data_IF_247975999369
#
_entry.id   IF_247975999369
#
_cell.length_a   1.000
_cell.length_b   1.000
_cell.length_c   1.000
_cell.angle_alpha   90.00
_cell.angle_beta   90.00
_cell.angle_gamma   90.00
#
_symmetry.space_group_name_H-M   'P 1'
#
loop_
_entity.id
_entity.type
_entity.pdbx_description
1 polymer ?
#
# COMPACT_ATOMS: atom_id res chain seq x y z
N UNK A 1 19.03 -5.20 6.18
CA UNK A 1 18.89 -6.57 5.99
C UNK A 1 17.94 -6.90 5.38
N UNK A 2 17.90 -7.64 4.48
CA UNK A 2 16.69 -7.72 3.47
C UNK A 2 15.71 -9.06 4.18
N UNK A 3 14.71 -8.38 4.47
CA UNK A 3 13.35 -9.00 4.90
C UNK A 3 12.89 -9.90 4.61
N UNK A 4 12.72 -11.04 4.83
CA UNK A 4 12.24 -11.93 3.86
C UNK A 4 10.87 -11.39 3.45
N UNK A 5 10.43 -11.79 2.18
CA UNK A 5 8.72 -11.15 2.25
C UNK A 5 7.99 -12.09 3.31
N UNK A 6 6.93 -11.61 3.39
CA UNK A 6 5.78 -12.13 4.38
C UNK A 6 5.08 -12.96 3.85
N UNK A 7 4.92 -13.83 2.25
CA UNK A 7 4.80 -14.83 1.40
C UNK A 7 6.05 -15.91 1.99
N UNK A 8 7.16 -15.42 2.30
CA UNK A 8 8.02 -16.87 2.43
C UNK A 8 8.46 -17.37 3.83
N UNK A 9 8.02 -15.87 4.50
CA UNK A 9 8.02 -16.39 6.21
C UNK A 9 6.73 -17.52 6.66
N UNK A 10 5.54 -17.40 5.82
CA UNK A 10 4.45 -17.96 6.00
C UNK A 10 4.71 -19.17 5.06
N UNK A 11 5.04 -19.24 4.34
CA UNK A 11 5.28 -20.84 4.05
C UNK A 11 6.35 -21.63 4.61
N UNK A 12 7.67 -20.79 5.06
CA UNK A 12 8.21 -21.25 6.11
C UNK A 12 7.57 -21.75 7.21
N UNK A 13 6.99 -21.53 7.41
CA UNK A 13 6.62 -21.94 8.98
C UNK A 13 5.29 -23.02 8.38
N UNK A 14 4.27 -22.89 7.27
CA UNK A 14 3.53 -24.08 7.38
C UNK A 14 4.33 -24.96 7.03
N UNK A 15 5.79 -24.69 6.30
CA UNK A 15 6.28 -26.32 6.07
C UNK A 15 6.38 -27.13 7.62
N UNK A 16 7.31 -26.16 8.39
CA UNK A 16 7.29 -26.53 10.05
C UNK A 16 6.59 -27.05 10.80
N UNK A 17 4.76 -26.46 10.62
CA UNK A 17 4.01 -26.82 11.24
C UNK A 17 3.54 -28.12 10.72
N UNK A 18 3.31 -28.14 9.12
CA UNK A 18 3.17 -29.93 8.71
C UNK A 18 3.87 -30.81 9.23
N UNK A 19 5.76 -30.21 8.91
CA UNK A 19 6.68 -31.54 9.66
C UNK A 19 6.24 -31.70 11.60
N UNK A 20 6.23 -30.54 12.25
CA UNK A 20 5.39 -30.60 13.45
C UNK A 20 4.05 -31.90 13.92
N UNK A 21 2.95 -31.50 12.42
CA UNK A 21 2.04 -32.32 12.97
C UNK A 21 2.39 -33.61 12.78
N UNK A 22 3.01 -34.12 11.82
CA UNK A 22 3.58 -35.41 11.63
C UNK A 22 4.70 -36.02 12.18
N UNK A 23 5.54 -35.68 13.02
CA UNK A 23 6.49 -36.09 13.86
C UNK A 23 6.44 -36.01 15.28
N UNK A 24 4.69 -35.73 15.47
CA UNK A 24 4.15 -35.33 16.83
C UNK A 24 4.80 -35.98 17.70
N UNK A 25 5.15 -37.37 18.02
CA UNK A 25 5.95 -38.20 18.92
C UNK A 25 7.18 -38.15 19.42
N UNK A 26 7.95 -37.69 18.36
CA UNK A 26 9.18 -37.35 18.61
C UNK A 26 9.20 -35.66 19.26
N UNK A 27 8.69 -34.82 19.07
CA UNK A 27 8.55 -33.62 19.57
C UNK A 27 9.22 -33.41 21.24
N UNK A 28 9.75 -32.28 21.77
CA UNK A 28 9.96 -32.19 22.71
C UNK A 28 8.73 -31.91 22.89
N UNK A 29 8.57 -31.73 24.63
CA UNK A 29 7.08 -31.60 25.43
C UNK A 29 6.93 -30.32 25.47
N UNK A 30 7.77 -29.52 25.32
CA UNK A 30 7.38 -27.75 24.93
C UNK A 30 6.59 -27.25 23.72
N UNK A 31 6.81 -28.52 23.06
CA UNK A 31 6.05 -28.27 21.28
C UNK A 31 5.13 -29.03 21.17
N UNK A 32 4.01 -29.26 22.19
CA UNK A 32 2.77 -30.11 22.28
C UNK A 32 1.51 -29.26 21.36
N UNK A 33 0.63 -30.59 21.51
CA UNK A 33 -0.26 -29.86 20.32
C UNK A 33 -0.56 -28.10 20.54
N UNK A 34 -1.12 -27.88 21.94
CA UNK A 34 -1.43 -26.39 22.11
C UNK A 34 -0.12 -25.37 21.17
N UNK A 35 1.27 -25.55 21.46
CA UNK A 35 1.51 -24.86 21.09
C UNK A 35 1.38 -24.60 19.39
N UNK A 36 1.22 -26.14 18.56
CA UNK A 36 1.43 -26.39 17.35
C UNK A 36 -0.15 -25.31 17.21
N UNK A 37 -1.28 -25.70 17.87
CA UNK A 37 -2.24 -24.98 17.28
C UNK A 37 -2.12 -23.70 17.52
N UNK A 38 -1.70 -22.70 18.33
CA UNK A 38 -0.96 -21.45 18.47
C UNK A 38 -0.56 -21.15 17.87
N UNK A 39 0.04 -21.69 17.04
CA UNK A 39 1.31 -21.56 15.65
C UNK A 39 0.31 -21.51 14.60
N UNK A 40 -0.70 -22.52 14.45
CA UNK A 40 -1.45 -22.44 13.39
C UNK A 40 -2.52 -21.34 13.35
N UNK A 41 -3.09 -21.28 14.29
CA UNK A 41 -3.92 -20.14 14.42
C UNK A 41 -3.27 -18.69 14.13
N UNK A 42 -1.73 -18.28 14.64
CA UNK A 42 -0.77 -17.20 14.46
C UNK A 42 -0.30 -16.86 12.61
N UNK A 43 -0.60 -17.77 12.37
CA UNK A 43 0.11 -18.40 10.92
C UNK A 43 -1.18 -17.47 9.66
N UNK A 44 -2.55 -18.62 10.34
CA UNK A 44 -3.78 -18.25 9.36
C UNK A 44 -4.23 -16.18 9.85
N UNK A 45 -3.90 -16.04 10.83
CA UNK A 45 -3.95 -14.60 11.09
C UNK A 45 -2.84 -13.61 10.18
N UNK A 46 -1.78 -14.25 9.99
CA UNK A 46 -0.96 -13.78 9.39
C UNK A 46 -1.51 -13.49 7.88
N UNK A 47 -1.80 -15.01 7.18
CA UNK A 47 -2.36 -14.64 6.11
C UNK A 47 -3.39 -13.91 5.14
N UNK A 48 -4.13 -13.79 6.30
CA UNK A 48 -5.22 -12.67 5.87
C UNK A 48 -4.87 -11.55 6.48
N UNK A 49 -4.21 -11.10 7.13
CA UNK A 49 -3.41 -9.70 7.31
C UNK A 49 -2.71 -9.57 5.51
N UNK A 50 -2.17 -10.57 5.05
CA UNK A 50 -1.43 -10.57 4.14
C UNK A 50 -1.75 -9.86 2.99
N UNK A 51 -2.73 -11.17 3.04
CA UNK A 51 -3.54 -10.75 1.84
C UNK A 51 -4.51 -9.18 1.92
N UNK A 52 -5.10 -8.69 2.71
CA UNK A 52 -5.64 -7.78 3.20
C UNK A 52 -4.41 -6.58 2.70
N UNK A 53 -3.57 -6.38 3.19
CA UNK A 53 -2.55 -5.76 2.60
C UNK A 53 -2.38 -5.39 1.53
N UNK A 54 -1.93 -6.55 0.55
CA UNK A 54 -1.78 -6.82 -0.92
C UNK A 54 -2.96 -6.03 -1.69
N UNK A 55 -4.26 -6.53 -1.37
CA UNK A 55 -5.61 -5.31 -1.77
C UNK A 55 -5.56 -3.90 -1.53
N UNK A 56 -5.30 -3.87 0.11
CA UNK A 56 -4.91 -2.20 0.19
C UNK A 56 -3.98 -1.44 -1.05
N UNK A 57 -2.75 -2.31 -1.27
CA UNK A 57 -2.04 -1.76 -2.24
C UNK A 57 -2.29 -1.27 -3.35
N UNK A 58 -3.17 -2.40 -4.51
CA UNK A 58 -3.47 -2.35 -5.19
C UNK A 58 -4.57 -1.04 -5.27
N UNK A 59 -5.44 -1.03 -4.61
CA UNK A 59 -6.57 0.08 -4.31
C UNK A 59 -5.70 1.64 -4.75
N UNK A 60 -4.26 1.24 -3.86
CA UNK A 60 -4.30 2.76 -3.08
C UNK A 60 -3.18 3.06 -4.43
N UNK A 61 -2.58 2.16 -5.48
CA UNK A 61 -2.37 2.34 -7.01
C UNK A 61 -3.27 2.99 -7.51
N UNK A 62 -4.49 2.10 -7.33
CA UNK A 62 -5.18 2.79 -8.74
C UNK A 62 -5.97 4.01 -8.42
N UNK A 63 -6.38 4.35 -7.18
CA UNK A 63 -6.73 5.84 -6.68
C UNK A 63 -5.54 6.50 -6.60
N UNK A 64 -4.29 6.44 -6.87
CA UNK A 64 -3.24 7.28 -7.01
C UNK A 64 -3.25 7.65 -8.78
N UNK A 65 -3.57 6.57 -9.69
CA UNK A 65 -3.47 6.57 -10.85
C UNK A 65 -4.29 7.55 -11.22
N UNK A 66 -5.27 7.51 -10.67
CA UNK A 66 -7.07 8.38 -10.64
C UNK A 66 -6.69 9.66 -10.31
N UNK A 67 -5.91 9.66 -9.43
CA UNK A 67 -5.83 11.38 -8.88
C UNK A 67 -4.50 11.78 -9.59
N UNK A 68 -3.80 11.60 -10.08
CA UNK A 68 -2.96 11.93 -10.76
C UNK A 68 -3.41 12.58 -11.82
N UNK A 69 -4.27 11.70 -12.56
CA UNK A 69 -4.98 11.95 -13.74
C UNK A 69 -6.05 12.98 -13.81
N UNK A 70 -6.50 13.32 -12.74
CA UNK A 70 -7.09 14.74 -12.21
C UNK A 70 -6.38 16.04 -12.36
N UNK A 71 -5.60 15.68 -11.71
CA UNK A 71 -4.62 17.02 -10.85
C UNK A 71 -4.06 17.19 -12.63
N UNK A 72 -3.46 16.52 -13.37
CA UNK A 72 -2.39 16.60 -14.92
C UNK A 72 -4.10 17.02 -15.72
N UNK A 73 -5.32 17.02 -15.61
CA UNK A 73 -6.42 17.62 -16.30
C UNK A 73 -6.67 19.04 -15.89
N UNK A 74 -6.85 19.30 -14.47
CA UNK A 74 -6.79 20.39 -13.75
C UNK A 74 -5.74 21.65 -13.88
N UNK A 75 -4.42 20.60 -13.87
CA UNK A 75 -2.87 22.09 -14.23
C UNK A 75 -3.47 22.24 -15.72
N UNK A 76 -3.56 21.31 -16.38
CA UNK A 76 -3.99 22.05 -18.20
C UNK A 76 -4.73 22.78 -18.06
N UNK A 77 -5.95 22.78 -17.70
CA UNK A 77 -7.05 23.63 -17.38
C UNK A 77 -7.21 25.32 -16.95
N UNK A 78 -5.92 24.95 -15.62
CA UNK A 78 -5.33 26.03 -14.88
C UNK A 78 -4.61 26.77 -15.81
N UNK A 79 -3.39 26.22 -16.61
CA UNK A 79 -2.60 26.89 -17.16
C UNK A 79 -3.37 27.64 -18.36
N UNK A 80 -4.32 27.09 -19.08
CA UNK A 80 -4.97 27.81 -19.99
C UNK A 80 -5.96 28.87 -19.42
N UNK A 81 -6.61 28.76 -18.31
CA UNK A 81 -7.16 30.18 -17.29
C UNK A 81 -5.92 31.09 -17.28
N UNK A 82 -5.13 30.41 -16.50
CA UNK A 82 -3.97 31.65 -16.57
C UNK A 82 -3.35 32.18 -17.58
N UNK A 83 -3.18 31.76 -18.87
CA UNK A 83 -2.73 32.32 -20.14
C UNK A 83 -3.94 33.00 -20.77
N UNK A 84 -5.17 33.19 -20.58
CA UNK A 84 -6.39 33.74 -21.20
C UNK A 84 -6.08 34.89 -20.14
N UNK A 85 -6.60 35.18 -18.90
CA UNK A 85 -5.82 35.88 -17.70
C UNK A 85 -5.10 37.14 -18.19
N UNK A 86 -3.92 36.69 -17.92
CA UNK A 86 -2.51 37.34 -19.46
C UNK A 86 -2.85 38.03 -20.07
N UNK A 87 -3.85 37.50 -21.08
CA UNK A 87 -4.16 38.28 -22.46
C UNK A 87 -5.16 39.16 -22.25
N UNK A 88 -6.47 38.87 -21.22
CA UNK A 88 -7.21 39.76 -21.40
C UNK A 88 -7.37 40.68 -20.41
N UNK A 89 -6.35 40.33 -19.43
CA UNK A 89 -6.68 41.39 -18.61
C UNK A 89 -5.35 42.52 -17.75
N UNK A 90 -5.00 43.52 -17.72
CA UNK A 90 -3.82 44.49 -17.13
C UNK A 90 -3.30 43.24 -16.01
N UNK A 91 -2.14 43.68 -15.63
CA UNK A 91 -0.83 42.83 -14.81
C UNK A 91 -1.43 42.88 -13.43
N UNK A 92 -1.84 44.56 -13.20
CA UNK A 92 -2.47 44.68 -11.70
C UNK A 92 -3.22 44.13 -11.23
N UNK A 93 -4.09 43.18 -12.16
CA UNK A 93 -5.45 42.51 -11.82
C UNK A 93 -4.97 41.34 -11.60
N UNK A 94 -3.93 41.05 -11.86
CA UNK A 94 -4.01 39.16 -11.86
C UNK A 94 -3.74 38.66 -10.54
N UNK A 95 -3.48 39.34 -9.56
CA UNK A 95 -3.63 38.63 -8.33
C UNK A 95 -4.98 38.78 -7.58
N UNK A 96 -5.47 38.93 -8.51
CA UNK A 96 -7.34 39.03 -7.63
C UNK A 96 -7.53 37.46 -8.60
N UNK A 97 -6.54 37.01 -9.52
CA UNK A 97 -6.57 35.83 -10.05
C UNK A 97 -5.97 34.79 -9.64
N UNK A 98 -5.46 34.87 -8.42
CA UNK A 98 -4.21 34.40 -7.75
C UNK A 98 -2.89 34.10 -8.38
N UNK A 99 -2.67 35.16 -9.56
CA UNK A 99 -1.69 34.82 -10.19
C UNK A 99 -0.92 35.64 -9.79
N UNK A 100 0.12 35.43 -8.98
CA UNK A 100 1.43 36.07 -8.21
C UNK A 100 2.78 36.02 -8.77
N UNK A 101 2.89 35.32 -10.31
CA UNK A 101 4.33 35.87 -10.94
C UNK A 101 4.82 36.83 -11.24
N UNK A 102 5.88 37.07 -10.48
CA UNK A 102 6.76 38.29 -10.80
C UNK A 102 7.55 37.85 -12.19
N UNK A 103 7.65 39.17 -12.83
CA UNK A 103 7.77 39.13 -14.43
C UNK A 103 9.78 38.11 -14.25
#
# INVERSE_FOLDING_TARGET
MATKSYAERITKVKLMLDAMTQNKSDLPKKLDDDYISQMQTLKDKIEVLNTEQEKLKADLKSKTEALNKEISALDKLYSEAKKRIKLDFEQTCWIAFGIEDKR
#
